data_IF_076999992163
#
_entry.id   IF_076999992163
#
_cell.length_a   1.000
_cell.length_b   1.000
_cell.length_c   1.000
_cell.angle_alpha   90.00
_cell.angle_beta   90.00
_cell.angle_gamma   90.00
#
_symmetry.space_group_name_H-M   'P 1'
#
loop_
_entity.id
_entity.type
_entity.pdbx_description
1 polymer ?
#
# COMPACT_ATOMS: atom_id res chain seq x y z
N UNK A 1 18.96 3.92 -9.42
CA UNK A 1 20.17 3.02 -9.25
C UNK A 1 20.59 3.40 -7.64
N UNK A 2 21.07 2.24 -7.22
CA UNK A 2 21.18 2.35 -5.66
C UNK A 2 22.66 2.25 -5.85
N UNK A 3 23.47 3.31 -5.43
CA UNK A 3 24.69 3.11 -5.49
C UNK A 3 25.46 3.50 -4.10
N UNK A 4 26.35 2.81 -3.07
CA UNK A 4 27.03 2.67 -2.06
C UNK A 4 28.99 2.90 -2.43
N UNK A 5 29.39 4.06 -2.23
CA UNK A 5 30.63 3.85 -2.45
C UNK A 5 31.11 3.89 -0.61
N UNK A 6 32.62 2.96 -0.86
CA UNK A 6 33.00 2.83 0.59
C UNK A 6 33.60 4.07 1.56
N UNK A 7 33.36 3.95 2.07
CA UNK A 7 34.14 5.33 3.33
C UNK A 7 35.37 5.40 3.36
N UNK A 8 36.51 6.11 4.01
CA UNK A 8 37.68 5.98 4.73
C UNK A 8 37.42 4.97 5.99
N UNK A 9 38.29 4.24 6.11
CA UNK A 9 38.52 3.39 7.46
C UNK A 9 37.09 2.65 7.46
N UNK A 10 35.77 2.34 6.67
CA UNK A 10 34.75 1.25 6.71
C UNK A 10 35.40 0.37 6.62
N UNK A 11 34.81 -0.51 7.74
CA UNK A 11 35.01 -2.37 7.18
C UNK A 11 33.84 -2.68 6.25
N UNK A 12 34.22 -3.74 5.31
CA UNK A 12 33.71 -4.45 4.41
C UNK A 12 31.98 -4.73 4.92
N UNK A 13 31.77 -5.10 5.84
CA UNK A 13 30.61 -5.59 6.77
C UNK A 13 29.89 -4.48 7.28
N UNK A 14 30.31 -3.08 7.46
CA UNK A 14 29.66 -1.71 8.29
C UNK A 14 28.99 -1.19 6.40
N UNK A 15 29.83 -1.53 5.12
CA UNK A 15 29.30 -1.13 3.97
C UNK A 15 28.11 -2.08 3.04
N UNK A 16 28.48 -3.29 3.55
CA UNK A 16 27.28 -4.04 3.16
C UNK A 16 26.16 -3.59 3.94
N UNK A 17 25.96 -3.18 5.51
CA UNK A 17 24.68 -2.91 6.30
C UNK A 17 23.83 -1.57 5.27
N UNK A 18 25.01 -0.45 5.11
CA UNK A 18 23.99 0.27 4.54
C UNK A 18 24.10 0.44 3.49
N UNK A 19 24.35 -0.32 2.38
CA UNK A 19 23.90 -1.07 1.38
C UNK A 19 22.14 -1.52 1.78
N UNK A 20 22.44 -2.60 2.32
CA UNK A 20 21.32 -3.53 2.60
C UNK A 20 19.78 -2.46 2.88
N UNK A 21 20.27 -1.46 3.97
CA UNK A 21 19.35 -0.51 4.89
C UNK A 21 19.31 0.55 3.27
N UNK A 22 19.78 1.06 2.09
CA UNK A 22 19.50 2.00 1.18
C UNK A 22 18.42 1.03 0.26
N UNK A 23 18.42 0.23 0.10
CA UNK A 23 18.48 -1.06 -1.00
C UNK A 23 16.87 -1.37 -0.34
N UNK A 24 16.64 -1.36 0.59
CA UNK A 24 15.42 -1.55 1.47
C UNK A 24 14.26 -0.29 1.68
N UNK A 25 14.86 1.53 1.86
CA UNK A 25 14.60 2.33 1.81
C UNK A 25 14.26 2.99 0.43
N UNK A 26 15.35 2.14 -0.88
CA UNK A 26 15.10 2.72 -2.04
C UNK A 26 13.85 2.02 -2.56
N UNK A 27 12.96 1.11 -2.29
CA UNK A 27 12.15 0.21 -2.52
C UNK A 27 12.07 -0.67 -4.27
N UNK A 28 13.42 -0.37 -4.24
CA UNK A 28 13.88 -0.93 -5.74
C UNK A 28 13.26 -2.30 -5.83
N UNK A 29 13.80 -3.35 -5.16
CA UNK A 29 13.34 -4.63 -4.93
C UNK A 29 11.59 -4.80 -5.07
N UNK A 30 10.55 -4.06 -4.25
CA UNK A 30 9.27 -4.04 -4.20
C UNK A 30 9.05 -3.65 -5.44
N UNK A 31 9.47 -2.14 -6.45
CA UNK A 31 9.09 -2.05 -7.58
C UNK A 31 9.36 -2.90 -8.93
N UNK A 32 10.68 -3.96 -9.20
CA UNK A 32 11.00 -4.73 -9.56
C UNK A 32 10.17 -6.09 -9.18
N UNK A 33 9.35 -6.23 -8.57
CA UNK A 33 8.81 -7.29 -8.05
C UNK A 33 7.70 -7.31 -8.76
N UNK A 34 6.67 -5.43 -8.49
CA UNK A 34 5.62 -4.92 -8.82
C UNK A 34 5.56 -5.63 -10.00
N UNK A 35 6.96 -4.69 -10.96
CA UNK A 35 6.74 -4.74 -12.33
C UNK A 35 6.67 -5.88 -13.67
N UNK A 36 7.16 -7.23 -12.53
CA UNK A 36 7.90 -8.51 -13.62
C UNK A 36 6.86 -8.64 -14.16
N UNK A 37 5.44 -8.34 -13.92
CA UNK A 37 4.24 -9.02 -15.05
C UNK A 37 3.41 -7.67 -15.07
N UNK A 38 2.76 -7.88 -16.81
CA UNK A 38 2.36 -6.73 -17.26
C UNK A 38 1.02 -6.98 -16.54
N UNK A 39 0.80 -5.81 -15.87
CA UNK A 39 -0.60 -5.07 -15.41
C UNK A 39 -1.54 -4.51 -16.26
N UNK A 40 -2.75 -5.29 -16.69
CA UNK A 40 -3.71 -4.93 -17.96
C UNK A 40 -4.29 -3.66 -16.99
N UNK A 41 -3.95 -2.50 -17.94
CA UNK A 41 -5.50 -1.30 -17.26
C UNK A 41 -6.63 -1.61 -17.15
N UNK A 42 -7.57 -1.12 -15.95
CA UNK A 42 -8.54 -1.31 -15.60
C UNK A 42 -9.84 -1.19 -16.66
N UNK A 43 -10.46 -1.73 -16.88
CA UNK A 43 -11.82 -1.38 -17.37
C UNK A 43 -12.78 -0.19 -16.84
N UNK A 44 -13.64 0.50 -17.93
CA UNK A 44 -14.54 1.71 -17.46
C UNK A 44 -15.17 1.27 -16.25
N UNK A 45 -16.08 0.23 -16.04
CA UNK A 45 -16.58 -0.41 -15.05
C UNK A 45 -15.57 -0.71 -13.64
N UNK A 46 -14.67 -1.06 -14.15
CA UNK A 46 -13.55 -1.36 -13.08
C UNK A 46 -13.14 0.21 -12.70
N UNK A 47 -13.16 1.27 -12.91
CA UNK A 47 -12.88 2.24 -12.60
C UNK A 47 -14.26 2.97 -11.75
N UNK A 48 -15.22 2.85 -12.32
CA UNK A 48 -16.29 3.28 -11.62
C UNK A 48 -16.48 2.38 -10.29
N UNK A 49 -16.84 1.81 -10.67
CA UNK A 49 -16.71 0.46 -9.65
C UNK A 49 -16.00 0.89 -8.23
N UNK A 50 -14.80 0.98 -8.62
CA UNK A 50 -13.52 1.39 -7.24
C UNK A 50 -13.74 2.94 -6.76
N UNK A 51 -14.57 3.62 -7.63
CA UNK A 51 -14.47 5.03 -7.51
C UNK A 51 -16.11 5.11 -6.30
N UNK A 52 -17.06 4.10 -6.87
CA UNK A 52 -17.78 4.50 -5.91
C UNK A 52 -17.95 3.59 -4.76
N UNK A 53 -16.70 2.64 -4.49
CA UNK A 53 -16.71 1.66 -3.63
C UNK A 53 -15.19 2.90 -2.42
N UNK A 54 -14.64 3.93 -2.97
CA UNK A 54 -14.02 4.65 -2.50
C UNK A 54 -14.86 5.57 -1.92
N UNK A 55 -15.87 6.23 -2.54
CA UNK A 55 -16.93 7.23 -1.65
C UNK A 55 -17.23 6.70 -0.67
N UNK A 56 -18.25 5.26 -1.24
CA UNK A 56 -18.70 4.65 0.34
C UNK A 56 -17.89 4.34 1.74
N UNK A 57 -16.79 4.00 1.39
CA UNK A 57 -15.54 4.02 2.40
C UNK A 57 -15.34 4.88 3.06
N UNK A 58 -15.01 6.47 2.01
CA UNK A 58 -14.94 7.65 3.31
C UNK A 58 -16.48 7.84 3.80
N UNK A 59 -17.00 7.71 3.52
CA UNK A 59 -18.74 8.23 4.42
C UNK A 59 -18.53 6.77 5.63
N UNK A 60 -18.02 5.96 5.48
CA UNK A 60 -18.10 5.21 6.48
C UNK A 60 -17.28 5.27 7.92
N UNK A 61 -15.98 5.66 6.96
CA UNK A 61 -15.01 6.32 8.04
C UNK A 61 -15.33 7.39 9.07
N UNK A 62 -15.72 8.35 7.88
CA UNK A 62 -16.81 9.96 8.74
C UNK A 62 -18.22 9.38 9.39
N UNK A 63 -18.33 8.29 9.36
CA UNK A 63 -19.64 7.80 10.48
C UNK A 63 -18.80 6.96 11.66
N UNK A 64 -17.90 6.06 11.61
CA UNK A 64 -17.73 5.61 12.43
C UNK A 64 -16.76 6.49 13.62
N UNK A 65 -15.82 7.79 12.60
CA UNK A 65 -15.49 8.71 13.57
C UNK A 65 -16.31 9.57 14.28
N UNK A 66 -17.15 9.90 13.61
CA UNK A 66 -18.28 10.44 14.22
C UNK A 66 -19.31 9.87 15.60
N UNK A 67 -19.41 8.48 15.53
CA UNK A 67 -20.17 7.56 16.17
C UNK A 67 -18.89 7.59 17.42
N UNK A 68 -17.93 7.84 17.57
CA UNK A 68 -16.49 7.53 18.58
C UNK A 68 -15.91 6.30 18.63
N UNK A 69 -16.58 5.22 17.69
CA UNK A 69 -16.79 3.83 17.35
C UNK A 69 -15.51 3.34 16.46
N UNK A 70 -14.83 4.59 15.81
CA UNK A 70 -13.47 4.11 14.75
C UNK A 70 -12.55 3.28 15.48
N UNK A 71 -12.42 1.93 15.20
CA UNK A 71 -11.03 1.28 15.31
C UNK A 71 -10.92 0.22 14.42
N UNK A 72 -9.57 0.12 13.94
CA UNK A 72 -9.23 -0.86 12.77
C UNK A 72 -10.15 -2.20 11.97
N UNK A 73 -10.82 -2.48 13.58
CA UNK A 73 -11.10 -3.97 13.60
C UNK A 73 -12.73 -3.98 12.93
N UNK A 74 -13.55 -2.89 13.41
CA UNK A 74 -14.65 -2.16 13.53
C UNK A 74 -15.00 -2.16 12.10
N UNK A 75 -13.75 -0.39 11.41
CA UNK A 75 -14.10 -0.62 10.01
C UNK A 75 -14.11 -1.58 8.43
N UNK A 76 -12.69 -2.75 9.37
CA UNK A 76 -13.27 -3.67 8.59
C UNK A 76 -14.56 -4.82 8.12
N UNK A 77 -14.88 -5.20 9.59
CA UNK A 77 -16.16 -5.74 9.58
C UNK A 77 -17.17 -4.89 9.07
N UNK A 78 -17.51 -3.49 9.31
CA UNK A 78 -18.74 -3.03 8.44
C UNK A 78 -18.49 -2.68 6.96
N UNK A 79 -17.11 -2.81 6.43
CA UNK A 79 -16.96 -2.85 5.09
C UNK A 79 -17.17 -4.09 4.45
N UNK A 80 -17.12 -5.24 5.22
CA UNK A 80 -17.33 -6.47 5.13
C UNK A 80 -18.73 -6.29 4.64
N UNK A 81 -19.31 -6.14 5.58
CA UNK A 81 -21.09 -6.11 5.81
C UNK A 81 -21.00 -5.20 4.20
N UNK A 82 -21.14 -3.99 4.16
CA UNK A 82 -21.03 -3.23 3.20
C UNK A 82 -20.53 -3.79 1.82
N UNK A 83 -19.61 -4.13 1.82
CA UNK A 83 -19.68 -4.97 0.55
C UNK A 83 -20.06 -6.31 -0.03
N UNK A 84 -20.98 -7.10 1.16
CA UNK A 84 -22.09 -8.02 0.91
C UNK A 84 -23.32 -7.87 0.14
N UNK A 85 -23.79 -6.38 0.95
CA UNK A 85 -25.09 -5.87 0.40
C UNK A 85 -24.66 -4.67 -0.87
N UNK A 86 -23.50 -4.42 -1.24
CA UNK A 86 -23.59 -3.49 -2.58
C UNK A 86 -22.94 -5.01 -3.28
N UNK A 87 -23.55 -5.52 -4.03
CA UNK A 87 -23.52 -7.05 -4.85
C UNK A 87 -22.72 -6.02 -5.99
N UNK A 88 -21.71 -5.75 -6.30
CA UNK A 88 -20.58 -5.13 -6.55
C UNK A 88 -19.33 -6.11 -7.38
#
# INVERSE_FOLDING_TARGET
MVEVKRKPNESIGSLMRRFNRFVQSSGVLVRAKKSKFRIKKPTERKEKNAAIMGMHLSALRKRLEKLGKYDEETFEEEKRKMKQGLDL
#
